data_IF_175851389157
#
_entry.id   IF_175851389157
#
_cell.length_a   1.000
_cell.length_b   1.000
_cell.length_c   1.000
_cell.angle_alpha   90.00
_cell.angle_beta   90.00
_cell.angle_gamma   90.00
#
_symmetry.space_group_name_H-M   'P 1'
#
loop_
_entity.id
_entity.type
_entity.pdbx_description
1 polymer ?
#
# COMPACT_ATOMS: atom_id res chain seq x y z
N UNK A 1 -16.12 -28.85 26.04
CA UNK A 1 -16.29 -28.91 24.59
C UNK A 1 -15.77 -27.93 23.53
N UNK A 2 -14.62 -27.86 23.89
CA UNK A 2 -13.97 -26.48 23.76
C UNK A 2 -14.32 -25.23 22.68
N UNK A 3 -14.43 -23.89 23.33
CA UNK A 3 -14.22 -22.88 22.23
C UNK A 3 -13.30 -22.90 21.88
N UNK A 4 -13.05 -22.48 20.05
CA UNK A 4 -11.64 -22.68 19.60
C UNK A 4 -10.79 -22.04 20.04
N UNK A 5 -9.58 -22.20 20.19
CA UNK A 5 -8.66 -20.60 20.18
C UNK A 5 -9.13 -19.51 19.75
N UNK A 6 -8.72 -18.26 20.30
CA UNK A 6 -8.88 -17.35 19.10
C UNK A 6 -7.37 -16.69 19.38
N UNK A 7 -7.61 -17.82 17.74
CA UNK A 7 -6.29 -17.58 17.47
C UNK A 7 -5.72 -16.09 16.44
N UNK A 8 -5.11 -15.42 17.32
CA UNK A 8 -4.49 -13.92 16.68
C UNK A 8 -4.64 -14.48 15.14
N UNK A 9 -5.29 -13.10 14.52
CA UNK A 9 -5.50 -13.01 12.98
C UNK A 9 -3.85 -12.70 12.65
N UNK A 10 -3.40 -13.92 11.98
CA UNK A 10 -2.07 -14.25 11.24
C UNK A 10 -1.62 -12.61 10.61
N UNK A 11 -0.43 -12.74 10.72
CA UNK A 11 -0.07 -11.17 10.64
C UNK A 11 0.19 -10.81 9.18
N UNK A 12 -0.63 -12.13 8.37
CA UNK A 12 -1.08 -12.25 6.90
C UNK A 12 -1.97 -11.63 6.50
N UNK A 13 -2.91 -11.61 7.76
CA UNK A 13 -4.56 -10.44 6.87
C UNK A 13 -4.12 -9.23 6.76
N UNK A 14 -3.12 -8.29 7.10
CA UNK A 14 -3.21 -6.80 7.06
C UNK A 14 -2.16 -6.94 6.09
N UNK A 15 -2.32 -8.12 4.95
CA UNK A 15 -1.37 -7.39 3.39
C UNK A 15 -2.12 -7.99 2.00
N UNK A 16 -3.48 -8.45 2.19
CA UNK A 16 -4.24 -9.00 0.87
C UNK A 16 -5.62 -8.66 1.13
N UNK A 17 -5.61 -7.85 0.24
CA UNK A 17 -6.66 -7.28 -1.15
C UNK A 17 -5.49 -7.46 -2.21
N UNK A 18 -5.46 -8.64 -2.85
CA UNK A 18 -4.18 -9.26 -4.16
C UNK A 18 -4.12 -7.99 -4.87
N UNK A 19 -4.30 -6.68 -5.07
CA UNK A 19 -4.41 -5.82 -6.30
C UNK A 19 -4.07 -4.40 -5.69
N UNK A 20 -3.44 -4.40 -4.65
CA UNK A 20 -3.34 -2.78 -4.22
C UNK A 20 -2.18 -2.41 -4.37
N UNK A 21 -2.12 -1.32 -5.29
CA UNK A 21 -0.92 -0.25 -5.27
C UNK A 21 -0.61 -0.06 -3.67
N UNK A 22 0.61 0.62 -3.37
CA UNK A 22 0.53 1.63 -2.05
C UNK A 22 -0.33 2.58 -2.02
N UNK A 23 -1.28 2.49 -0.82
CA UNK A 23 -2.18 3.58 -0.77
C UNK A 23 -1.53 4.64 -0.95
N UNK A 24 -2.36 6.06 -1.26
CA UNK A 24 -1.50 7.31 -1.38
C UNK A 24 -0.71 7.91 -0.14
N UNK A 25 -1.49 7.55 0.98
CA UNK A 25 -0.43 7.88 2.53
C UNK A 25 0.56 6.86 3.22
N UNK A 26 0.66 6.21 2.29
CA UNK A 26 1.59 4.96 2.76
C UNK A 26 3.27 5.27 1.91
N UNK A 27 4.24 4.91 3.07
CA UNK A 27 5.55 5.02 2.68
C UNK A 27 5.69 4.90 1.51
N UNK A 28 6.29 5.19 0.48
CA UNK A 28 7.00 4.98 -1.28
C UNK A 28 7.89 4.00 -1.11
N UNK A 29 7.60 2.80 -2.08
CA UNK A 29 8.18 1.55 -2.61
C UNK A 29 9.85 2.60 -2.52
N UNK A 30 10.12 3.56 -3.21
CA UNK A 30 11.45 3.49 -2.94
C UNK A 30 12.52 3.92 -1.83
N UNK A 31 12.16 3.95 -0.80
CA UNK A 31 12.59 3.99 0.45
C UNK A 31 13.08 5.11 0.70
N UNK A 32 12.44 6.69 0.42
CA UNK A 32 13.05 7.43 0.34
C UNK A 32 12.39 8.19 1.37
N UNK A 33 11.64 7.75 2.64
CA UNK A 33 10.88 7.92 3.64
C UNK A 33 9.39 8.89 3.31
N UNK A 34 9.50 9.09 1.75
CA UNK A 34 8.27 9.83 2.05
C UNK A 34 6.76 8.89 0.92
N UNK A 35 5.62 9.72 1.60
CA UNK A 35 4.65 9.39 0.92
C UNK A 35 4.64 9.19 -0.08
N UNK A 36 4.07 7.96 -0.50
CA UNK A 36 3.70 7.26 -2.15
C UNK A 36 3.17 8.45 -2.99
N UNK A 37 1.80 9.56 -2.35
CA UNK A 37 1.41 10.00 -2.85
C UNK A 37 2.64 11.13 -3.39
N UNK A 38 3.84 11.73 -2.43
CA UNK A 38 4.21 13.09 -2.95
C UNK A 38 5.87 12.49 -3.34
N UNK A 39 5.94 11.22 -3.98
CA UNK A 39 6.94 10.27 -4.32
C UNK A 39 6.87 9.65 -5.64
N UNK A 40 6.26 8.96 -5.62
CA UNK A 40 6.32 8.10 -6.84
C UNK A 40 4.99 8.16 -7.32
N UNK A 41 3.43 7.92 -6.57
CA UNK A 41 2.28 7.87 -7.26
C UNK A 41 2.08 8.63 -8.37
N UNK A 42 2.57 10.11 -8.34
CA UNK A 42 2.42 10.99 -9.65
C UNK A 42 3.01 9.89 -11.05
N UNK A 43 4.07 9.51 -10.80
CA UNK A 43 4.75 8.68 -12.11
C UNK A 43 4.16 7.46 -11.96
N UNK A 44 3.79 6.93 -11.77
CA UNK A 44 2.69 5.65 -11.76
C UNK A 44 1.64 5.99 -11.63
N UNK A 45 0.83 6.88 -11.76
CA UNK A 45 -0.56 7.30 -12.51
C UNK A 45 -0.27 7.92 -13.43
N UNK A 46 0.72 7.87 -14.07
CA UNK A 46 0.78 8.51 -15.38
C UNK A 46 0.58 10.17 -15.97
N UNK A 47 1.74 10.56 -15.96
CA UNK A 47 1.51 12.30 -16.94
C UNK A 47 0.49 12.53 -17.26
N UNK A 48 -0.21 13.40 -16.88
CA UNK A 48 -1.52 14.17 -17.35
C UNK A 48 -1.18 15.36 -17.75
N UNK A 49 0.66 16.09 -17.68
CA UNK A 49 1.45 17.27 -18.37
C UNK A 49 1.48 16.99 -19.83
N UNK A 50 0.41 17.00 -20.94
CA UNK A 50 1.06 17.43 -21.91
C UNK A 50 1.83 18.34 -21.76
N UNK A 51 2.84 18.56 -22.15
CA UNK A 51 3.70 19.28 -22.47
C UNK A 51 3.70 20.23 -23.77
N UNK A 52 3.50 22.10 -23.46
CA UNK A 52 3.85 23.08 -24.97
C UNK A 52 4.67 23.50 -23.93
#
# INVERSE_FOLDING_TARGET
>A
MELPPLEPPSPLTLLTSRDERPGRNDPCWCGSGKKYKKCHQPVDEGENISNP
#
